data_IF_026005999579
#
_entry.id   IF_026005999579
#
_cell.length_a   1.000
_cell.length_b   1.000
_cell.length_c   1.000
_cell.angle_alpha   90.00
_cell.angle_beta   90.00
_cell.angle_gamma   90.00
#
_symmetry.space_group_name_H-M   'P 1'
#
loop_
_entity.id
_entity.type
_entity.pdbx_description
1 polymer ?
#
# COMPACT_ATOMS: atom_id res chain seq x y z
N UNK A 1 -30.70 12.97 4.01
CA UNK A 1 -31.37 12.16 2.63
C UNK A 1 -30.46 10.77 2.73
N UNK A 2 -31.12 9.87 2.62
CA UNK A 2 -30.19 8.77 3.20
C UNK A 2 -29.46 8.57 1.60
N UNK A 3 -28.38 8.14 1.64
CA UNK A 3 -27.03 7.99 0.38
C UNK A 3 -28.22 6.70 -0.27
N UNK A 4 -28.42 6.93 -1.73
CA UNK A 4 -28.93 6.06 -2.26
C UNK A 4 -28.52 4.72 -2.29
N UNK A 5 -27.33 4.09 -1.86
CA UNK A 5 -26.54 2.80 -1.26
C UNK A 5 -27.07 2.44 -0.18
N UNK A 6 -27.40 3.19 0.89
CA UNK A 6 -28.33 3.13 2.31
C UNK A 6 -29.71 2.41 1.93
N UNK A 7 -30.39 2.94 1.25
CA UNK A 7 -31.97 2.54 1.13
C UNK A 7 -31.78 1.37 0.30
N UNK A 8 -30.85 0.92 -0.62
CA UNK A 8 -31.02 -0.39 -1.36
C UNK A 8 -30.26 -1.86 -0.84
N UNK A 9 -29.31 -1.18 0.30
CA UNK A 9 -28.94 -2.64 1.46
C UNK A 9 -30.05 -2.65 2.13
N UNK A 10 -30.87 -1.78 2.81
CA UNK A 10 -31.96 -2.33 3.29
C UNK A 10 -33.30 -2.65 3.30
N UNK A 11 -33.48 -2.81 1.90
CA UNK A 11 -34.86 -2.98 1.48
C UNK A 11 -34.65 -4.44 0.31
N UNK A 12 -33.69 -4.51 0.07
CA UNK A 12 -33.57 -5.37 -1.24
C UNK A 12 -32.60 -6.51 -0.87
N UNK A 13 -32.22 -6.95 0.48
CA UNK A 13 -31.22 -7.83 1.02
C UNK A 13 -29.83 -7.80 0.06
N UNK A 14 -29.20 -7.12 0.05
CA UNK A 14 -27.85 -6.90 -0.67
C UNK A 14 -27.06 -6.58 0.30
N UNK A 15 -26.05 -7.52 0.44
CA UNK A 15 -24.87 -7.67 1.79
C UNK A 15 -24.13 -6.28 1.41
N UNK A 16 -23.95 -6.16 0.24
CA UNK A 16 -22.82 -5.01 -0.77
C UNK A 16 -23.22 -4.76 -1.77
N UNK A 17 -22.91 -3.37 -2.23
CA UNK A 17 -23.41 -2.34 -3.18
C UNK A 17 -21.72 -1.56 -3.44
N UNK A 18 -21.53 -1.33 -4.50
CA UNK A 18 -20.11 -1.17 -5.50
C UNK A 18 -20.67 -0.08 -6.09
N UNK A 19 -20.24 1.56 -6.05
CA UNK A 19 -20.76 2.21 -7.32
C UNK A 19 -18.92 2.33 -7.60
N UNK A 20 -18.72 2.25 -8.95
CA UNK A 20 -17.58 2.07 -9.63
C UNK A 20 -17.27 3.42 -9.55
N UNK A 21 -18.06 4.07 -9.82
CA UNK A 21 -18.31 6.17 -9.92
C UNK A 21 -17.86 6.64 -8.55
N UNK A 22 -18.53 6.08 -7.61
CA UNK A 22 -17.90 6.95 -6.47
C UNK A 22 -16.58 6.49 -6.11
N UNK A 23 -16.38 5.49 -6.12
CA UNK A 23 -15.07 4.69 -5.94
C UNK A 23 -13.85 5.16 -6.34
N UNK A 24 -14.43 5.20 -7.67
CA UNK A 24 -12.90 6.19 -9.04
C UNK A 24 -12.85 7.72 -8.17
N UNK A 25 -14.23 8.18 -7.91
CA UNK A 25 -14.23 9.88 -7.58
C UNK A 25 -13.28 9.90 -6.33
N UNK A 26 -13.70 9.10 -5.31
CA UNK A 26 -12.69 9.11 -4.03
C UNK A 26 -11.25 9.28 -4.48
N UNK A 27 -10.74 8.15 -5.31
CA UNK A 27 -9.72 7.45 -5.28
C UNK A 27 -8.63 8.80 -6.34
N UNK A 28 -9.42 9.44 -6.94
CA UNK A 28 -8.65 10.67 -8.11
C UNK A 28 -8.91 11.99 -6.53
N UNK A 29 -9.94 12.37 -5.82
CA UNK A 29 -9.39 13.17 -4.56
C UNK A 29 -9.05 12.62 -4.11
N UNK A 30 -8.36 11.43 -3.66
CA UNK A 30 -7.31 10.58 -2.37
C UNK A 30 -5.80 11.49 -3.07
N UNK A 31 -5.70 11.36 -4.58
CA UNK A 31 -4.51 11.20 -5.34
C UNK A 31 -4.06 12.86 -5.63
N UNK A 32 -5.52 13.94 -6.08
CA UNK A 32 -4.91 15.22 -5.92
C UNK A 32 -4.34 15.66 -4.75
N UNK A 33 -5.54 15.25 -3.60
CA UNK A 33 -4.82 15.41 -2.19
C UNK A 33 -3.56 15.48 -1.20
N UNK A 34 -3.26 14.73 -2.50
CA UNK A 34 -1.69 13.83 -2.09
C UNK A 34 -0.27 13.99 -3.07
N UNK A 35 -0.22 14.91 -3.54
CA UNK A 35 0.76 15.41 -4.63
C UNK A 35 2.16 14.64 -4.21
N UNK A 36 2.41 13.98 -2.99
CA UNK A 36 3.49 13.35 -3.23
C UNK A 36 3.61 12.25 -2.32
N UNK A 37 2.36 11.49 -2.49
CA UNK A 37 2.58 10.09 -2.02
C UNK A 37 3.84 8.94 -1.73
N UNK A 38 4.01 9.16 -0.92
CA UNK A 38 4.77 7.60 -0.25
C UNK A 38 3.52 6.72 -0.20
N UNK A 39 3.15 5.64 -0.87
CA UNK A 39 1.64 5.19 -1.04
C UNK A 39 1.87 4.57 0.35
N UNK A 40 1.22 5.49 1.23
CA UNK A 40 0.88 5.27 3.22
C UNK A 40 -0.89 4.36 2.81
N UNK A 41 -0.86 3.10 2.93
CA UNK A 41 -2.17 2.54 3.11
C UNK A 41 -2.14 2.01 4.94
N UNK A 42 -3.41 2.60 5.57
CA UNK A 42 -3.73 2.25 7.00
C UNK A 42 -4.30 0.43 6.78
N UNK A 43 -3.60 -0.50 7.61
CA UNK A 43 -4.46 -1.53 7.68
C UNK A 43 -5.00 -1.56 9.14
N UNK A 44 -5.74 -2.68 9.44
CA UNK A 44 -6.54 -3.16 10.70
C UNK A 44 -6.91 -2.16 11.44
N UNK A 45 -7.07 -1.03 10.98
CA UNK A 45 -7.73 0.51 11.60
C UNK A 45 -6.93 1.45 12.05
N UNK A 46 -5.63 1.43 11.33
CA UNK A 46 -4.62 2.08 11.85
C UNK A 46 -3.50 1.80 12.72
N UNK A 47 -3.69 0.92 12.46
CA UNK A 47 -2.77 -0.17 13.82
C UNK A 47 -1.55 -1.15 12.66
N UNK A 48 -2.17 -0.66 12.01
CA UNK A 48 -0.53 -1.33 10.51
C UNK A 48 -0.55 0.22 10.01
N UNK A 49 0.53 0.21 8.90
CA UNK A 49 0.69 1.01 8.27
C UNK A 49 1.85 0.46 7.06
N UNK A 50 1.54 0.86 5.96
CA UNK A 50 1.78 -0.17 4.66
C UNK A 50 3.09 1.64 4.40
N UNK A 51 3.96 1.67 4.06
CA UNK A 51 4.87 2.52 3.34
C UNK A 51 5.73 2.15 2.38
N UNK A 52 5.69 2.69 0.94
CA UNK A 52 6.59 2.53 -0.18
C UNK A 52 7.59 2.88 -0.31
N UNK A 53 8.55 2.66 0.04
CA UNK A 53 9.88 3.33 -0.87
C UNK A 53 10.93 3.01 -1.56
N UNK A 54 11.72 3.87 -2.14
CA UNK A 54 12.14 3.66 -3.56
C UNK A 54 13.69 3.63 -3.00
N UNK A 55 14.36 2.77 -3.41
CA UNK A 55 16.16 2.32 -2.95
C UNK A 55 16.81 3.42 -3.76
N UNK A 56 17.42 4.27 -3.44
CA UNK A 56 17.78 5.30 -4.43
C UNK A 56 19.09 4.37 -4.88
N UNK A 57 20.23 4.40 -5.99
CA UNK A 57 21.49 3.39 -6.21
C UNK A 57 22.52 4.15 -5.22
N UNK A 58 22.25 5.24 -4.56
CA UNK A 58 23.58 5.47 -3.26
C UNK A 58 23.19 5.18 -2.07
N UNK A 59 21.71 4.35 -2.29
CA UNK A 59 21.31 3.40 -0.60
C UNK A 59 22.52 2.84 -0.05
N UNK A 60 23.04 2.97 1.58
CA UNK A 60 23.43 2.04 2.05
C UNK A 60 23.05 0.49 2.33
N UNK A 61 21.74 0.41 1.97
CA UNK A 61 20.90 -0.71 1.70
C UNK A 61 20.91 -1.46 0.69
N UNK A 62 21.41 -0.52 -0.67
CA UNK A 62 21.57 -1.03 -1.79
C UNK A 62 22.59 -2.53 -1.62
N UNK A 63 22.08 -3.26 -2.65
CA UNK A 63 23.32 -4.57 -2.83
C UNK A 63 23.21 -5.21 -1.47
N UNK A 64 22.58 -5.40 -0.31
CA UNK A 64 22.26 -6.19 0.75
C UNK A 64 21.21 -7.53 1.05
N UNK A 65 21.58 -8.60 1.39
CA UNK A 65 20.90 -9.34 1.57
C UNK A 65 19.58 -8.84 3.09
N UNK A 66 18.65 -9.34 3.07
CA UNK A 66 17.60 -8.36 3.49
C UNK A 66 17.97 -8.86 5.04
N UNK A 67 18.72 -10.34 5.29
CA UNK A 67 19.22 -10.81 7.24
C UNK A 67 20.11 -9.96 7.51
N UNK A 68 20.40 -9.19 6.77
CA UNK A 68 21.95 -8.43 7.45
C UNK A 68 21.79 -6.83 7.32
N UNK A 69 19.95 -6.50 6.86
CA UNK A 69 19.45 -4.98 7.45
C UNK A 69 19.17 -5.13 8.51
N UNK A 70 19.57 -4.24 9.27
CA UNK A 70 19.33 -3.73 10.55
C UNK A 70 18.09 -2.47 10.56
N UNK A 71 16.78 -3.10 10.22
CA UNK A 71 15.50 -2.11 10.67
C UNK A 71 15.53 -1.89 11.66
N UNK A 72 14.43 -0.40 11.62
CA UNK A 72 14.04 -0.17 12.75
C UNK A 72 12.99 -1.30 13.69
N UNK A 73 13.09 -0.64 15.11
CA UNK A 73 11.66 -1.94 15.54
C UNK A 73 10.24 -1.58 15.50
N UNK A 74 9.76 -2.40 15.20
CA UNK A 74 8.59 -2.61 14.41
C UNK A 74 8.30 -2.12 12.70
N UNK A 75 9.43 -2.72 12.17
CA UNK A 75 9.17 -2.15 10.70
C UNK A 75 9.28 -3.18 9.83
N UNK A 76 8.78 -3.91 9.02
CA UNK A 76 8.93 -5.00 8.41
C UNK A 76 9.00 -4.96 6.79
N UNK A 77 9.82 -5.05 6.19
CA UNK A 77 10.13 -5.29 4.20
C UNK A 77 8.95 -6.15 4.35
N UNK A 78 8.10 -6.20 3.94
CA UNK A 78 6.54 -6.66 3.45
C UNK A 78 6.71 -7.50 1.97
N UNK A 79 7.20 -6.54 1.29
CA UNK A 79 7.17 -6.93 -0.22
C UNK A 79 8.35 -5.79 -0.99
N UNK A 80 8.72 -6.40 -2.11
CA UNK A 80 9.83 -5.60 -2.64
C UNK A 80 8.95 -5.57 -4.33
N UNK A 81 8.99 -4.68 -5.27
CA UNK A 81 8.18 -4.44 -6.32
C UNK A 81 9.60 -3.97 -7.44
N UNK A 82 9.77 -5.33 -8.03
CA UNK A 82 10.81 -5.25 -8.99
C UNK A 82 10.69 -4.85 -10.51
N UNK A 83 10.97 -4.71 -11.37
CA UNK A 83 10.53 -4.77 -12.59
C UNK A 83 8.77 -5.38 -12.80
N UNK A 84 8.42 -4.39 -12.25
CA UNK A 84 6.48 -4.36 -11.90
C UNK A 84 6.49 -6.00 -11.73
N UNK A 85 7.34 -6.71 -10.73
CA UNK A 85 6.92 -7.72 -10.52
C UNK A 85 7.16 -7.78 -9.10
N UNK A 86 5.67 -8.20 -8.28
CA UNK A 86 6.13 -8.30 -6.78
C UNK A 86 6.47 -9.62 -6.19
N UNK A 87 7.62 -9.01 -5.22
CA UNK A 87 8.23 -10.32 -4.58
C UNK A 87 7.97 -10.58 -3.46
N UNK A 88 7.76 -11.90 -2.61
CA UNK A 88 7.83 -12.17 -1.61
C UNK A 88 9.39 -12.09 -0.64
N UNK A 89 9.63 -11.21 0.00
CA UNK A 89 10.86 -11.11 0.62
C UNK A 89 11.53 -12.46 1.73
N UNK A 90 12.44 -13.15 1.60
CA UNK A 90 13.40 -13.76 2.21
C UNK A 90 14.50 -14.00 2.93
N UNK A 91 15.09 -13.41 3.82
CA UNK A 91 16.65 -13.57 4.47
C UNK A 91 17.78 -13.14 3.34
N UNK A 92 17.54 -13.62 1.79
CA UNK A 92 18.40 -14.10 1.51
C UNK A 92 18.22 -13.39 0.12
N UNK A 93 17.63 -12.46 -0.01
CA UNK A 93 17.07 -11.64 -0.63
C UNK A 93 18.01 -10.24 -0.75
N UNK A 94 18.32 -9.84 -1.80
CA UNK A 94 19.28 -8.85 -1.66
C UNK A 94 18.62 -7.14 -2.40
N UNK A 95 18.24 -6.38 -1.71
CA UNK A 95 17.73 -5.02 -1.64
C UNK A 95 18.61 -4.60 -3.11
N UNK A 96 17.88 -4.22 -4.90
CA UNK A 96 18.49 -3.59 -5.48
C UNK A 96 18.08 -2.15 -5.53
N UNK A 97 19.20 -1.59 -6.61
CA UNK A 97 18.76 -0.25 -6.81
C UNK A 97 17.43 -0.18 -7.66
N UNK A 98 16.51 1.26 -7.50
CA UNK A 98 15.03 0.83 -7.80
C UNK A 98 14.03 0.26 -7.38
N UNK A 99 14.82 -0.95 -6.41
CA UNK A 99 12.93 -1.54 -5.79
C UNK A 99 12.43 -0.41 -4.85
#
# INVERSE_FOLDING_TARGET
LAEPVDYIKENFDIDLVLSPELITAREISRLVMTPSAINVEDFAGGRVRLLESKISPRSPYAHRELKDIKLPPSVLIALILRDHHMIIPHGNDRLLPLD
#
